data_IF_130997140319
#
_entry.id   IF_130997140319
#
_cell.length_a   1.000
_cell.length_b   1.000
_cell.length_c   1.000
_cell.angle_alpha   90.00
_cell.angle_beta   90.00
_cell.angle_gamma   90.00
#
_symmetry.space_group_name_H-M   'P 1'
#
loop_
_entity.id
_entity.type
_entity.pdbx_description
1 polymer ?
#
# COMPACT_ATOMS: atom_id res chain seq x y z
N UNK A 1 8.75 -22.74 17.29
CA UNK A 1 8.08 -22.41 15.34
C UNK A 1 7.33 -20.81 15.87
N UNK A 2 7.25 -19.84 15.52
CA UNK A 2 7.03 -18.86 15.54
C UNK A 2 5.92 -18.37 14.28
N UNK A 3 4.26 -18.17 14.74
CA UNK A 3 3.24 -18.20 14.07
C UNK A 3 2.70 -16.89 14.33
N UNK A 4 2.32 -16.25 13.18
CA UNK A 4 1.62 -14.78 13.33
C UNK A 4 0.29 -15.14 12.61
N UNK A 5 -0.96 -14.86 13.01
CA UNK A 5 -1.94 -14.74 12.60
C UNK A 5 -2.23 -13.46 12.34
N UNK A 6 -2.76 -12.82 11.18
CA UNK A 6 -3.15 -11.96 10.18
C UNK A 6 -4.70 -12.05 9.68
N UNK A 7 -5.24 -11.02 10.06
CA UNK A 7 -6.45 -10.45 9.64
C UNK A 7 -6.21 -9.57 8.07
N UNK A 8 -6.64 -10.52 6.87
CA UNK A 8 -6.09 -9.44 5.84
C UNK A 8 -6.80 -8.36 5.48
N UNK A 9 -6.34 -7.48 4.88
CA UNK A 9 -7.04 -5.75 4.41
C UNK A 9 -6.76 -5.69 3.50
N UNK A 10 -7.43 -4.92 2.94
CA UNK A 10 -7.26 -4.03 1.39
C UNK A 10 -6.28 -3.13 1.53
N UNK A 11 -5.33 -2.85 2.59
CA UNK A 11 -4.66 -1.72 2.71
C UNK A 11 -3.40 -2.79 3.02
N UNK A 12 -2.46 -2.50 1.98
CA UNK A 12 -1.28 -3.56 1.76
C UNK A 12 -0.65 -3.43 2.93
N UNK A 13 0.01 -2.14 3.43
CA UNK A 13 0.58 -1.63 4.66
C UNK A 13 0.22 -2.73 5.67
N UNK A 14 -0.84 -2.66 5.91
CA UNK A 14 -1.32 -3.61 7.56
C UNK A 14 -0.95 -5.05 7.01
N UNK A 15 -1.17 -6.00 5.55
CA UNK A 15 -0.38 -7.03 5.24
C UNK A 15 0.68 -7.33 5.99
N UNK A 16 1.32 -6.02 5.53
CA UNK A 16 3.17 -6.26 5.63
C UNK A 16 4.07 -5.99 6.91
N UNK A 17 3.61 -4.83 7.19
CA UNK A 17 4.60 -4.47 8.58
C UNK A 17 4.79 -5.19 9.74
N UNK A 18 3.77 -5.85 10.18
CA UNK A 18 3.69 -6.77 11.62
C UNK A 18 4.82 -8.08 11.33
N UNK A 19 4.50 -8.56 10.10
CA UNK A 19 5.08 -9.64 9.33
C UNK A 19 6.91 -9.52 8.85
N UNK A 20 6.99 -8.05 8.40
CA UNK A 20 8.50 -8.11 8.30
C UNK A 20 9.11 -7.04 9.49
N UNK A 21 8.22 -7.27 10.82
CA UNK A 21 9.19 -6.90 11.94
C UNK A 21 8.89 -7.82 12.89
N UNK A 22 8.05 -8.68 13.00
CA UNK A 22 7.89 -9.48 14.05
C UNK A 22 8.75 -10.94 13.41
N UNK A 23 9.14 -10.88 12.58
CA UNK A 23 10.06 -12.27 10.98
C UNK A 23 9.56 -13.80 11.88
N UNK A 24 8.25 -13.90 11.70
CA UNK A 24 7.76 -15.35 12.07
C UNK A 24 8.05 -16.19 11.35
N UNK A 25 8.10 -17.50 11.40
CA UNK A 25 8.39 -18.56 10.70
C UNK A 25 7.53 -18.82 9.81
N UNK A 26 6.00 -18.19 10.02
CA UNK A 26 4.61 -18.57 9.44
C UNK A 26 3.94 -17.64 9.72
N UNK A 27 3.28 -17.01 8.54
CA UNK A 27 2.42 -16.38 8.69
C UNK A 27 0.84 -16.98 7.72
N UNK A 28 -0.12 -17.01 8.99
CA UNK A 28 -1.41 -17.09 8.45
C UNK A 28 -2.46 -15.89 8.18
N UNK A 29 -3.19 -15.63 6.59
CA UNK A 29 -4.19 -14.82 6.71
C UNK A 29 -5.11 -15.78 6.76
N UNK A 30 -6.67 -14.64 7.25
CA UNK A 30 -7.87 -14.83 7.41
C UNK A 30 -8.33 -13.71 6.76
N UNK A 31 -9.14 -14.54 5.42
CA UNK A 31 -9.41 -13.24 4.32
C UNK A 31 -10.45 -14.08 3.96
N UNK A 32 -11.61 -13.42 3.25
CA UNK A 32 -12.90 -13.25 2.89
C UNK A 32 -12.99 -13.97 1.88
N UNK A 33 -13.29 -15.04 2.09
CA UNK A 33 -14.11 -16.64 1.30
C UNK A 33 -14.77 -16.02 -0.45
N UNK A 34 -15.16 -14.32 -0.20
CA UNK A 34 -15.89 -13.72 -1.30
C UNK A 34 -15.07 -13.37 -1.98
N UNK A 35 -13.23 -12.52 -1.75
CA UNK A 35 -12.50 -12.02 -2.49
C UNK A 35 -11.93 -12.57 -3.49
N UNK A 36 -12.28 -12.58 -4.73
CA UNK A 36 -11.33 -13.15 -5.87
C UNK A 36 -10.06 -12.08 -6.56
N UNK A 37 -8.88 -12.19 -5.34
CA UNK A 37 -7.95 -11.36 -5.34
C UNK A 37 -6.52 -12.13 -5.02
N UNK A 38 -6.90 -13.42 -6.06
CA UNK A 38 -5.34 -14.30 -5.56
C UNK A 38 -3.98 -13.60 -5.90
N UNK A 39 -4.38 -12.37 -6.56
CA UNK A 39 -2.84 -11.65 -7.25
C UNK A 39 -2.00 -11.22 -6.35
N UNK A 40 -3.19 -10.40 -5.66
CA UNK A 40 -2.83 -9.57 -4.49
C UNK A 40 -2.17 -10.10 -3.64
N UNK A 41 -2.35 -11.25 -2.81
CA UNK A 41 -1.86 -12.49 -1.99
C UNK A 41 -0.84 -13.11 -2.56
N UNK A 42 -0.61 -13.45 -3.92
CA UNK A 42 0.86 -13.84 -4.53
C UNK A 42 1.75 -12.90 -4.54
N UNK A 43 1.02 -11.65 -4.42
CA UNK A 43 2.12 -10.50 -4.20
C UNK A 43 3.05 -10.18 -3.02
N UNK A 44 1.80 -10.58 -2.03
CA UNK A 44 2.43 -10.22 -0.59
C UNK A 44 3.34 -11.86 -0.31
N UNK A 45 3.27 -12.85 -1.17
CA UNK A 45 4.03 -14.01 -0.75
C UNK A 45 5.23 -13.35 -1.58
N UNK A 46 5.84 -13.05 -2.45
CA UNK A 46 7.00 -12.93 -3.07
C UNK A 46 7.37 -11.49 -2.58
N UNK A 47 6.59 -10.80 -1.64
CA UNK A 47 7.54 -9.64 -0.89
C UNK A 47 8.33 -10.58 0.14
N UNK A 48 6.99 -11.13 0.62
CA UNK A 48 7.74 -11.99 1.83
C UNK A 48 9.03 -13.11 1.56
N UNK A 49 9.19 -13.69 0.51
CA UNK A 49 9.93 -14.46 0.13
C UNK A 49 11.39 -14.08 0.05
N UNK A 50 11.40 -12.23 -0.78
CA UNK A 50 12.65 -11.76 -1.29
C UNK A 50 13.16 -11.43 0.14
N UNK A 51 11.83 -11.16 1.12
CA UNK A 51 12.69 -10.72 2.86
C UNK A 51 13.20 -11.60 3.55
N UNK A 52 12.52 -12.89 2.95
CA UNK A 52 12.38 -13.79 4.44
C UNK A 52 12.38 -14.93 3.69
N UNK A 53 13.36 -15.65 3.05
CA UNK A 53 13.15 -16.78 2.49
C UNK A 53 12.79 -18.35 2.69
N UNK A 54 12.75 -18.40 4.20
CA UNK A 54 12.00 -19.42 4.73
C UNK A 54 10.93 -19.49 5.15
N UNK A 55 10.30 -17.75 5.11
CA UNK A 55 9.00 -17.83 5.31
C UNK A 55 7.73 -19.06 4.79
N UNK A 56 6.82 -19.60 5.57
CA UNK A 56 5.71 -20.26 5.28
C UNK A 56 4.45 -18.94 5.13
N UNK A 57 4.03 -18.74 3.95
CA UNK A 57 2.25 -18.07 4.46
C UNK A 57 1.37 -19.16 3.51
N UNK A 58 0.17 -18.79 4.62
CA UNK A 58 -0.85 -19.85 4.60
C UNK A 58 -1.81 -18.57 4.42
N UNK A 59 -2.85 -18.96 3.38
CA UNK A 59 -4.43 -18.82 3.28
C UNK A 59 -5.46 -19.04 3.49
N UNK A 60 -6.34 -18.85 4.34
CA UNK A 60 -7.45 -19.17 4.95
C UNK A 60 -8.42 -18.51 4.72
N UNK A 61 -9.48 -19.42 3.46
CA UNK A 61 -10.95 -18.59 3.66
C UNK A 61 -12.13 -18.48 4.59
N UNK A 62 -12.55 -17.60 4.71
CA UNK A 62 -13.37 -17.22 6.18
C UNK A 62 -14.43 -16.63 5.62
N UNK A 63 -15.80 -16.67 6.26
CA UNK A 63 -17.09 -15.83 5.84
C UNK A 63 -16.92 -14.70 7.16
N UNK A 64 -16.53 -13.50 6.46
CA UNK A 64 -16.29 -12.31 7.49
C UNK A 64 -17.32 -11.76 7.89
N UNK A 65 -18.60 -12.17 7.38
CA UNK A 65 -20.14 -11.81 7.96
C UNK A 65 -20.36 -12.63 9.51
N UNK A 66 -19.48 -13.81 9.57
CA UNK A 66 -19.72 -13.91 10.57
C UNK A 66 -19.03 -14.00 11.82
N UNK A 67 -18.96 -13.23 13.03
CA UNK A 67 -18.21 -13.56 14.04
C UNK A 67 -17.68 -14.55 14.64
N UNK A 68 -18.63 -15.96 14.54
CA UNK A 68 -18.76 -16.76 15.36
C UNK A 68 -17.87 -18.15 14.06
N UNK A 69 -17.99 -17.85 12.77
CA UNK A 69 -16.96 -18.63 11.90
C UNK A 69 -15.52 -18.09 12.30
N UNK A 70 -15.49 -16.63 12.15
CA UNK A 70 -14.10 -16.21 12.55
C UNK A 70 -13.59 -16.64 13.56
N UNK A 71 -13.97 -16.52 14.70
CA UNK A 71 -13.28 -17.29 16.13
C UNK A 71 -13.18 -18.43 15.81
N UNK A 72 -14.23 -19.60 15.22
CA UNK A 72 -13.46 -20.81 15.43
C UNK A 72 -12.33 -20.97 14.03
N UNK A 73 -12.41 -19.83 13.45
CA UNK A 73 -11.18 -20.05 12.59
C UNK A 73 -9.54 -19.89 12.81
N UNK A 74 -9.54 -18.90 14.07
CA UNK A 74 -8.69 -18.54 14.45
C UNK A 74 -8.43 -19.51 16.15
N UNK A 75 -9.45 -19.80 16.22
CA UNK A 75 -9.19 -21.10 17.55
C UNK A 75 -7.93 -22.21 16.17
N UNK A 76 -9.44 -22.73 15.06
CA UNK A 76 -8.74 -23.65 14.89
C UNK A 76 -6.84 -23.78 14.27
N UNK A 77 -6.61 -22.49 13.84
CA UNK A 77 -5.35 -21.90 14.00
C UNK A 77 -4.09 -22.32 15.16
N UNK A 78 -4.73 -21.56 16.48
CA UNK A 78 -4.21 -21.89 17.32
C UNK A 78 -4.27 -23.34 17.71
N UNK A 79 -5.04 -24.39 17.83
CA UNK A 79 -4.72 -25.48 18.03
C UNK A 79 -3.86 -26.06 17.21
N UNK A 80 -4.27 -26.04 15.83
CA UNK A 80 -2.59 -26.77 14.81
C UNK A 80 -1.63 -26.20 14.94
N UNK A 81 -1.42 -25.21 15.47
CA UNK A 81 0.41 -24.82 15.60
C UNK A 81 0.31 -24.54 17.32
N UNK A 82 -0.36 -25.11 18.51
CA UNK A 82 -0.31 -24.32 19.92
C UNK A 82 -0.09 -22.80 20.02
N UNK A 83 -1.48 -22.75 20.64
CA UNK A 83 -1.58 -21.22 21.24
C UNK A 83 -0.13 -20.29 21.61
N UNK A 84 0.29 -20.58 22.26
CA UNK A 84 1.48 -20.15 22.86
C UNK A 84 2.62 -20.10 21.85
N UNK A 85 2.79 -20.62 20.28
CA UNK A 85 3.59 -20.83 19.52
C UNK A 85 2.93 -19.28 18.70
N UNK A 86 1.99 -18.76 18.85
CA UNK A 86 0.86 -18.07 17.82
C UNK A 86 0.79 -16.48 18.14
N UNK A 87 1.13 -15.53 17.53
CA UNK A 87 0.74 -14.29 18.18
C UNK A 87 -0.80 -14.07 17.08
N UNK A 88 -1.43 -12.94 16.94
CA UNK A 88 -2.02 -12.88 16.79
C UNK A 88 -2.72 -10.91 16.66
N UNK A 89 -2.30 -10.58 15.17
CA UNK A 89 -2.29 -9.14 14.95
C UNK A 89 -4.20 -8.73 14.47
N UNK A 90 -4.51 -7.39 15.15
CA UNK A 90 -5.12 -6.89 14.91
C UNK A 90 -5.50 -5.43 14.21
N UNK A 91 -4.86 -5.03 13.55
CA UNK A 91 -4.72 -3.99 12.72
C UNK A 91 -5.13 -4.07 11.61
N UNK A 92 -5.56 -4.81 10.88
CA UNK A 92 -5.73 -5.50 9.48
C UNK A 92 -7.54 -5.95 9.88
N UNK A 93 -7.99 -6.05 8.55
CA UNK A 93 -9.66 -6.43 8.39
C UNK A 93 -10.49 -5.84 8.52
N UNK A 94 -11.95 -6.13 8.63
CA UNK A 94 -13.16 -5.83 8.79
C UNK A 94 -13.65 -5.54 10.62
N UNK A 95 -14.02 -5.13 10.73
CA UNK A 95 -14.67 -4.71 12.49
C UNK A 95 -15.02 -5.79 13.37
N UNK A 96 -15.52 -6.61 12.14
CA UNK A 96 -16.01 -8.19 12.84
C UNK A 96 -15.47 -9.35 12.84
N UNK A 97 -13.92 -9.25 11.57
CA UNK A 97 -12.89 -9.97 11.55
C UNK A 97 -12.26 -9.93 13.28
N UNK A 98 -11.92 -8.34 13.55
CA UNK A 98 -11.90 -8.07 14.65
C UNK A 98 -12.20 -8.41 16.03
N UNK A 99 -13.19 -8.30 16.27
CA UNK A 99 -14.45 -8.82 17.29
C UNK A 99 -13.94 -10.28 17.11
N UNK A 100 -14.41 -11.08 16.02
CA UNK A 100 -14.21 -12.47 16.29
C UNK A 100 -13.04 -12.73 16.59
N UNK A 101 -12.14 -12.62 16.07
CA UNK A 101 -10.42 -12.84 16.41
C UNK A 101 -10.05 -12.03 17.59
N UNK A 102 -10.35 -11.34 18.22
CA UNK A 102 -10.10 -10.89 20.05
C UNK A 102 -10.71 -11.90 20.48
N UNK A 103 -12.33 -12.34 20.42
CA UNK A 103 -12.35 -13.14 21.14
C UNK A 103 -12.22 -14.62 21.16
N UNK A 104 -11.61 -15.26 20.39
CA UNK A 104 -10.46 -16.27 19.97
C UNK A 104 -9.27 -16.00 20.93
N UNK A 105 -8.63 -14.90 20.86
CA UNK A 105 -7.22 -14.77 21.33
C UNK A 105 -7.18 -14.39 22.87
N UNK A 106 -8.61 -14.07 23.24
CA UNK A 106 -9.22 -14.59 24.88
C UNK A 106 -9.37 -15.78 25.29
N UNK A 107 -9.81 -16.32 24.42
CA UNK A 107 -10.25 -17.37 24.42
C UNK A 107 -9.01 -18.85 24.58
N UNK A 108 -8.47 -18.57 23.97
CA UNK A 108 -7.44 -19.68 23.62
C UNK A 108 -6.28 -19.10 24.06
N UNK A 109 -6.01 -17.57 25.03
CA UNK A 109 -4.86 -17.20 25.39
C UNK A 109 -3.78 -17.13 24.77
N UNK A 110 -4.12 -16.68 23.15
CA UNK A 110 -2.85 -16.23 22.08
C UNK A 110 -2.72 -14.89 22.34
N UNK A 111 -1.08 -14.37 22.57
CA UNK A 111 -0.65 -12.70 22.31
C UNK A 111 -1.12 -11.84 21.58
N UNK A 112 -2.03 -11.43 21.73
CA UNK A 112 -2.84 -10.35 20.90
C UNK A 112 -1.86 -8.68 20.41
N UNK A 113 -1.51 -8.42 19.59
CA UNK A 113 -0.62 -7.49 18.94
C UNK A 113 -1.33 -6.43 18.37
N UNK A 114 -1.11 -5.25 18.35
CA UNK A 114 -1.76 -3.90 18.04
C UNK A 114 -0.32 -3.17 16.85
N UNK A 115 -0.71 -2.50 15.71
CA UNK A 115 0.75 -2.03 15.24
C UNK A 115 0.28 -0.55 14.79
N UNK A 116 0.59 0.09 15.25
CA UNK A 116 -0.05 1.59 15.47
C UNK A 116 1.39 1.89 13.91
N UNK A 117 0.81 2.29 13.10
CA UNK A 117 1.74 2.97 12.09
C UNK A 117 1.82 4.46 12.34
N UNK A 118 0.99 5.61 13.44
CA UNK A 118 1.57 6.56 13.88
C UNK A 118 2.28 6.69 14.65
N UNK A 119 3.04 6.13 15.01
CA UNK A 119 4.00 5.81 16.63
C UNK A 119 4.41 5.12 16.13
N UNK A 120 4.76 4.25 15.10
CA UNK A 120 6.06 3.33 14.22
C UNK A 120 5.83 2.50 15.41
N UNK A 121 5.18 2.04 15.94
CA UNK A 121 5.77 0.50 17.10
C UNK A 121 4.11 -0.43 16.94
N UNK A 122 4.97 -1.68 17.19
CA UNK A 122 4.01 -3.00 18.09
C UNK A 122 3.78 -2.75 19.70
N UNK A 123 2.49 -3.42 19.69
CA UNK A 123 2.33 -3.11 20.99
C UNK A 123 1.32 -4.40 21.52
N UNK A 124 1.42 -4.79 22.54
CA UNK A 124 0.48 -5.57 23.29
C UNK A 124 -0.37 -5.05 23.60
N UNK A 125 -1.73 -5.59 22.68
CA UNK A 125 -3.01 -5.01 23.35
C UNK A 125 -4.00 -5.49 24.85
N UNK A 126 -3.03 -6.37 25.69
CA UNK A 126 -3.34 -6.64 27.13
C UNK A 126 -2.72 -5.82 27.63
N UNK A 127 -1.26 -5.70 27.90
CA UNK A 127 -0.53 -4.96 28.67
C UNK A 127 -0.41 -3.41 28.62
N UNK A 128 -0.67 -3.03 27.25
CA UNK A 128 -0.59 -1.83 26.52
C UNK A 128 1.16 -1.01 26.42
N UNK A 129 1.75 -2.32 26.37
CA UNK A 129 3.46 -2.35 26.29
C UNK A 129 3.63 -2.60 25.12
N UNK A 130 4.81 -1.47 24.65
CA UNK A 130 5.35 -1.42 23.14
C UNK A 130 6.35 -2.73 23.31
N UNK A 131 6.15 -3.47 21.98
CA UNK A 131 6.68 -4.84 22.04
C UNK A 131 8.04 -4.46 21.04
N UNK A 132 8.33 -3.50 20.35
CA UNK A 132 9.16 -3.44 19.28
C UNK A 132 8.32 -1.82 18.32
N UNK A 133 9.99 -1.44 17.91
CA UNK A 133 9.68 -0.17 16.12
C UNK A 133 9.70 -1.17 15.43
N UNK A 134 8.49 -0.50 14.64
CA UNK A 134 8.19 -1.60 13.65
C UNK A 134 9.54 -1.26 12.26
N UNK A 135 9.41 -2.08 11.79
CA UNK A 135 11.02 -2.22 10.70
C UNK A 135 10.69 -1.41 9.61
N UNK A 136 12.07 -0.85 9.64
CA UNK A 136 12.34 0.19 8.05
C UNK A 136 11.76 -0.59 7.01
N UNK A 137 10.57 0.15 6.95
CA UNK A 137 10.45 -0.84 4.93
C UNK A 137 10.98 0.58 3.72
N UNK A 138 11.32 -0.76 2.87
CA UNK A 138 11.79 -0.11 1.60
C UNK A 138 10.22 0.57 0.72
N UNK A 139 10.61 1.14 -0.34
CA UNK A 139 9.91 1.41 -1.21
C UNK A 139 9.16 0.28 -1.93
N UNK A 140 10.61 -1.10 -2.43
CA UNK A 140 10.68 -2.16 -2.47
C UNK A 140 9.45 -2.88 -2.00
N UNK A 141 9.71 -2.79 -0.91
CA UNK A 141 8.71 -4.30 0.30
C UNK A 141 6.96 -3.56 -0.51
N UNK A 142 6.95 -2.21 -0.42
CA UNK A 142 5.93 -1.76 -0.92
C UNK A 142 4.76 -2.01 -2.27
N UNK A 143 6.06 -1.92 -3.21
CA UNK A 143 6.22 -2.39 -4.64
C UNK A 143 5.80 -3.63 -4.38
N UNK A 144 6.78 -4.78 -4.18
CA UNK A 144 6.71 -6.03 -4.29
C UNK A 144 5.05 -6.72 -4.21
N UNK A 145 4.77 -5.64 -2.63
CA UNK A 145 3.42 -6.36 -2.31
C UNK A 145 2.41 -5.35 -2.70
N UNK A 146 2.41 -5.24 -3.41
CA UNK A 146 1.26 -4.43 -4.72
C UNK A 146 1.10 -4.87 -5.79
N UNK A 147 2.56 -6.39 -6.13
CA UNK A 147 2.24 -7.13 -7.59
C UNK A 147 2.90 -6.37 -8.39
N UNK A 148 3.62 -4.73 -7.94
CA UNK A 148 4.14 -4.05 -9.32
C UNK A 148 5.66 -4.30 -9.17
N UNK A 149 5.90 -4.00 -10.35
CA UNK A 149 7.66 -3.75 -10.39
C UNK A 149 8.19 -2.99 -10.59
N UNK A 150 9.69 -2.20 -10.81
CA UNK A 150 10.16 -1.56 -11.40
C UNK A 150 10.63 -2.02 -13.00
N UNK A 151 9.76 -1.37 -13.75
CA UNK A 151 10.39 -1.76 -15.35
C UNK A 151 11.15 -1.24 -15.66
N UNK A 152 12.60 -0.88 -15.82
CA UNK A 152 13.96 -0.68 -16.07
C UNK A 152 14.70 -1.73 -16.05
N UNK A 153 15.62 -2.21 -17.22
CA UNK A 153 16.65 -2.90 -17.32
C UNK A 153 17.64 -2.10 -16.33
N UNK A 154 18.03 -1.37 -15.70
CA UNK A 154 18.66 -1.36 -14.89
C UNK A 154 18.34 -1.06 -13.28
N UNK A 155 19.34 -1.98 -12.42
CA UNK A 155 19.86 -1.68 -11.44
C UNK A 155 20.95 -0.09 -11.45
N UNK A 156 20.72 0.57 -12.55
CA UNK A 156 21.67 1.88 -12.56
C UNK A 156 20.79 3.08 -12.11
N UNK A 157 21.53 3.63 -11.10
CA UNK A 157 20.72 5.07 -10.60
C UNK A 157 20.51 5.81 -11.59
N UNK A 158 19.54 6.49 -11.44
CA UNK A 158 18.85 7.24 -12.61
C UNK A 158 19.99 8.55 -12.81
N UNK A 159 20.20 8.48 -13.88
CA UNK A 159 21.53 9.99 -14.20
C UNK A 159 21.95 10.72 -13.49
N UNK A 160 22.27 11.19 -12.94
CA UNK A 160 22.59 12.56 -11.59
C UNK A 160 22.11 13.42 -12.04
N UNK A 161 22.18 14.27 -13.23
CA UNK A 161 21.27 15.33 -13.83
C UNK A 161 20.01 15.11 -13.43
N UNK A 162 19.28 14.26 -13.35
CA UNK A 162 18.03 13.66 -13.24
C UNK A 162 17.53 13.46 -11.82
N UNK A 163 18.48 13.39 -10.80
CA UNK A 163 18.53 12.44 -9.36
C UNK A 163 17.89 13.93 -8.45
N UNK A 164 18.25 14.99 -8.47
CA UNK A 164 17.86 16.38 -8.08
C UNK A 164 16.93 16.71 -8.83
N UNK A 165 16.34 16.79 -9.64
CA UNK A 165 15.27 17.25 -10.52
C UNK A 165 13.99 16.44 -9.86
N UNK A 166 14.11 15.15 -9.79
CA UNK A 166 13.35 14.17 -9.01
C UNK A 166 13.26 14.31 -7.34
N UNK A 167 14.24 14.49 -6.53
CA UNK A 167 14.34 14.83 -5.61
C UNK A 167 13.52 16.49 -5.08
N UNK A 168 14.29 17.22 -5.75
CA UNK A 168 13.39 18.40 -5.82
C UNK A 168 11.69 18.54 -5.88
N UNK A 169 11.32 17.66 -7.01
CA UNK A 169 10.36 17.52 -7.04
C UNK A 169 8.90 16.56 -6.33
N UNK A 170 9.85 15.75 -5.95
CA UNK A 170 8.99 14.86 -4.59
C UNK A 170 9.32 15.69 -3.37
N UNK A 171 10.26 16.29 -2.85
CA UNK A 171 9.88 17.10 -1.81
C UNK A 171 8.89 18.59 -2.35
N UNK A 172 9.04 18.98 -3.14
CA UNK A 172 7.61 20.20 -3.85
C UNK A 172 6.37 19.33 -3.55
N UNK A 173 6.09 18.43 -4.27
CA UNK A 173 5.00 17.48 -3.90
C UNK A 173 4.72 17.39 -2.91
N UNK A 174 5.44 16.83 -1.82
CA UNK A 174 4.85 16.19 -0.34
C UNK A 174 5.24 17.70 0.54
N UNK A 175 5.23 18.78 0.06
CA UNK A 175 4.98 20.03 0.36
C UNK A 175 3.34 20.85 0.29
N UNK A 176 2.97 20.33 -1.05
CA UNK A 176 1.73 20.70 -1.67
C UNK A 176 0.66 19.53 -1.97
N UNK A 177 0.67 18.34 -1.26
CA UNK A 177 -0.11 16.93 -1.52
C UNK A 177 -1.46 17.13 -1.93
N UNK A 178 -2.35 18.31 -1.19
CA UNK A 178 -3.65 18.56 -1.86
C UNK A 178 -3.61 18.77 -3.17
N UNK A 179 -2.89 19.66 -3.33
CA UNK A 179 -3.05 20.72 -4.86
C UNK A 179 -2.02 19.40 -5.89
N UNK A 180 -1.35 18.49 -5.53
CA UNK A 180 -0.98 17.83 -6.19
C UNK A 180 -2.00 16.44 -6.51
N UNK A 181 -2.88 16.51 -5.64
CA UNK A 181 -3.93 15.08 -5.55
C UNK A 181 -4.61 15.57 -6.65
N UNK A 182 -5.09 16.91 -6.78
CA UNK A 182 -5.72 17.83 -7.64
C UNK A 182 -5.82 17.98 -8.86
N UNK A 183 -4.58 18.00 -9.54
CA UNK A 183 -3.58 18.21 -10.48
C UNK A 183 -3.48 17.20 -10.87
N UNK A 184 -2.72 15.94 -10.33
CA UNK A 184 -3.13 14.53 -10.74
C UNK A 184 -4.35 13.92 -11.00
N UNK A 185 -5.56 14.05 -10.42
CA UNK A 185 -6.57 13.63 -10.90
C UNK A 185 -6.80 14.16 -12.26
N UNK A 186 -6.37 15.21 -12.26
CA UNK A 186 -6.78 15.73 -13.56
C UNK A 186 -6.02 15.51 -14.82
N UNK A 187 -4.55 15.36 -14.28
CA UNK A 187 -3.84 14.61 -15.46
C UNK A 187 -4.16 13.31 -16.01
N UNK A 188 -4.48 12.56 -14.84
CA UNK A 188 -5.32 11.41 -15.45
C UNK A 188 -6.44 10.81 -16.12
N UNK A 189 -7.22 11.91 -16.22
CA UNK A 189 -8.76 12.86 -16.30
C UNK A 189 -8.41 12.45 -17.83
N UNK A 190 -7.48 13.41 -17.88
CA UNK A 190 -6.73 13.43 -19.47
C UNK A 190 -6.13 12.54 -20.01
N UNK A 191 -5.13 12.18 -19.70
CA UNK A 191 -4.61 11.06 -20.55
C UNK A 191 -5.57 9.71 -20.69
N UNK A 192 -6.49 9.54 -19.82
CA UNK A 192 -7.00 8.28 -20.12
C UNK A 192 -8.29 8.40 -21.62
N UNK A 193 -8.15 10.11 -22.16
CA UNK A 193 -8.27 10.37 -23.23
C UNK A 193 -7.38 10.22 -24.34
N UNK A 194 -6.26 10.01 -24.40
CA UNK A 194 -5.40 9.57 -25.15
C UNK A 194 -4.33 10.85 -25.75
N UNK A 195 -2.73 10.42 -25.32
CA UNK A 195 -1.87 11.11 -25.99
C UNK A 195 -1.90 11.27 -27.66
N UNK A 196 -1.50 12.41 -27.98
CA UNK A 196 -1.38 12.69 -29.47
C UNK A 196 0.35 11.41 -29.57
N UNK A 197 0.46 11.28 -31.16
CA UNK A 197 2.16 10.51 -31.33
C UNK A 197 2.75 11.57 -30.35
N UNK A 198 3.05 12.94 -30.33
CA UNK A 198 4.11 13.42 -30.28
C UNK A 198 4.14 13.93 -28.67
N UNK A 199 3.76 13.04 -28.00
CA UNK A 199 3.61 13.04 -26.14
C UNK A 199 3.12 14.49 -25.54
N UNK A 200 2.07 15.02 -26.58
CA UNK A 200 1.47 16.42 -26.06
C UNK A 200 0.16 15.83 -25.64
N UNK A 201 -0.51 16.98 -24.96
CA UNK A 201 -1.69 16.80 -24.10
C UNK A 201 -2.51 17.97 -24.17
N UNK A 202 -3.56 18.22 -24.23
CA UNK A 202 -4.16 19.41 -24.71
C UNK A 202 -5.89 19.72 -23.89
N UNK A 203 -6.42 20.16 -23.07
CA UNK A 203 -7.53 20.06 -22.22
C UNK A 203 -7.94 21.07 -21.79
N UNK A 204 -9.07 21.51 -21.65
CA UNK A 204 -9.78 22.60 -20.90
C UNK A 204 -8.81 22.36 -19.68
N UNK A 205 -9.11 24.03 -18.54
CA UNK A 205 -8.74 23.42 -17.72
C UNK A 205 -10.03 22.69 -16.36
N UNK A 206 -11.02 23.11 -16.92
CA UNK A 206 -12.26 22.57 -16.18
C UNK A 206 -12.69 21.45 -16.36
N UNK A 207 -12.35 20.13 -16.01
CA UNK A 207 -13.26 18.85 -17.00
C UNK A 207 -13.79 18.38 -15.58
N UNK A 208 -14.77 17.16 -15.79
CA UNK A 208 -14.85 16.19 -14.66
C UNK A 208 -14.70 14.96 -15.40
N UNK A 209 -14.11 14.58 -13.78
CA UNK A 209 -13.94 12.91 -13.70
C UNK A 209 -14.92 12.02 -14.15
N UNK A 210 -14.31 10.52 -14.59
CA UNK A 210 -15.09 9.50 -15.13
C UNK A 210 -16.76 9.50 -13.75
N UNK A 211 -16.22 9.98 -12.34
CA UNK A 211 -17.07 9.99 -11.22
C UNK A 211 -17.78 11.25 -11.10
N UNK A 212 -17.77 12.31 -12.27
CA UNK A 212 -18.61 13.45 -12.43
C UNK A 212 -18.27 14.58 -11.61
N UNK A 213 -17.06 14.19 -10.75
CA UNK A 213 -16.40 15.27 -9.90
C UNK A 213 -15.34 16.52 -10.35
N UNK A 214 -15.58 17.88 -10.55
CA UNK A 214 -15.15 18.76 -11.37
C UNK A 214 -13.63 18.69 -10.54
N UNK A 215 -12.55 18.62 -11.22
CA UNK A 215 -11.59 18.82 -11.34
C UNK A 215 -10.68 20.18 -12.06
N UNK A 216 -9.70 20.94 -11.55
CA UNK A 216 -8.78 21.80 -12.26
C UNK A 216 -7.45 21.34 -11.66
N UNK A 217 -6.55 22.24 -12.81
CA UNK A 217 -4.87 21.75 -12.22
C UNK A 217 -4.60 22.90 -11.64
N UNK A 218 -3.50 22.74 -11.10
CA UNK A 218 -3.28 23.80 -10.19
C UNK A 218 -1.73 24.28 -10.80
N UNK A 219 -1.51 25.92 -11.45
CA UNK A 219 -0.73 25.98 -12.33
C UNK A 219 0.50 25.90 -11.51
N UNK A 220 0.67 26.03 -10.01
CA UNK A 220 1.86 26.23 -9.48
C UNK A 220 2.90 24.70 -9.79
N UNK A 221 1.90 23.59 -9.64
CA UNK A 221 2.37 21.97 -9.67
C UNK A 221 2.72 22.13 -10.73
N UNK A 222 1.97 22.40 -12.22
CA UNK A 222 2.49 22.27 -13.60
C UNK A 222 3.69 23.25 -13.76
N UNK A 223 3.62 24.33 -13.51
CA UNK A 223 5.01 25.34 -13.71
C UNK A 223 6.29 24.74 -13.05
N UNK A 224 6.24 23.84 -11.42
CA UNK A 224 7.55 23.29 -10.93
C UNK A 224 7.45 21.90 -11.92
N UNK A 225 6.42 21.49 -12.61
CA UNK A 225 6.65 20.22 -13.18
C UNK A 225 7.67 20.99 -14.53
N UNK A 226 7.46 21.78 -15.11
CA UNK A 226 8.59 22.23 -16.51
C UNK A 226 9.55 22.81 -16.07
N UNK A 227 9.40 23.18 -14.84
CA UNK A 227 10.83 23.86 -14.17
C UNK A 227 12.20 22.84 -14.01
N UNK A 228 11.33 21.81 -13.84
CA UNK A 228 12.00 20.60 -12.90
C UNK A 228 12.69 20.01 -14.52
N UNK A 229 12.03 20.27 -15.62
CA UNK A 229 12.61 19.33 -17.09
C UNK A 229 11.17 18.33 -17.21
N UNK A 230 10.66 18.17 -16.48
CA UNK A 230 9.42 16.96 -16.91
C UNK A 230 8.54 17.23 -17.93
N UNK A 231 8.48 18.53 -18.48
CA UNK A 231 7.66 19.32 -19.54
C UNK A 231 9.00 19.59 -20.21
N UNK A 232 8.38 19.65 -21.79
CA UNK A 232 9.42 20.18 -22.79
C UNK A 232 8.90 21.62 -22.78
N UNK A 233 7.58 21.58 -22.92
CA UNK A 233 6.51 22.77 -23.17
C UNK A 233 5.53 22.72 -22.20
N UNK A 234 5.37 23.81 -21.78
CA UNK A 234 4.30 24.56 -21.03
C UNK A 234 2.89 25.42 -21.14
N UNK A 235 1.81 25.14 -22.02
CA UNK A 235 1.09 26.76 -21.85
C UNK A 235 -0.26 26.66 -21.05
N UNK A 236 -0.46 27.91 -20.59
CA UNK A 236 -1.24 27.70 -20.02
C UNK A 236 -2.17 29.17 -19.88
N UNK A 237 -3.21 28.77 -20.07
CA UNK A 237 -4.82 30.03 -20.50
C UNK A 237 -5.49 30.08 -19.92
N UNK A 238 -6.42 30.87 -20.18
CA UNK A 238 -7.48 31.12 -18.47
C UNK A 238 -8.50 29.19 -19.08
N UNK A 239 -8.75 28.74 -20.20
CA UNK A 239 -9.52 27.97 -20.44
C UNK A 239 -9.16 26.90 -20.95
N UNK A 240 -7.45 27.20 -21.12
CA UNK A 240 -6.88 25.54 -21.26
C UNK A 240 -5.35 25.40 -20.92
N UNK A 241 -4.92 24.36 -20.68
CA UNK A 241 -3.95 23.57 -20.43
C UNK A 241 -3.45 22.78 -21.72
N UNK A 242 -2.10 23.11 -22.35
CA UNK A 242 -1.17 22.22 -23.32
C UNK A 242 0.02 22.00 -22.73
N UNK A 243 0.55 20.40 -22.51
CA UNK A 243 1.33 20.30 -21.94
C UNK A 243 2.25 19.52 -23.25
N UNK A 244 3.46 19.40 -23.56
CA UNK A 244 4.53 18.35 -24.48
C UNK A 244 5.72 17.97 -23.03
N UNK A 245 5.72 16.23 -23.13
CA UNK A 245 6.25 15.98 -22.12
C UNK A 245 7.64 15.53 -22.77
N UNK A 246 8.70 15.35 -21.93
CA UNK A 246 9.36 15.03 -22.65
C UNK A 246 9.76 13.57 -22.67
N UNK A 247 10.41 12.91 -23.74
CA UNK A 247 10.61 11.53 -24.02
C UNK A 247 11.51 10.99 -22.80
N UNK A 248 10.55 9.97 -22.00
CA UNK A 248 10.99 9.54 -21.06
C UNK A 248 12.31 8.35 -22.02
N UNK A 249 13.58 8.24 -22.17
CA UNK A 249 14.40 7.99 -22.49
C UNK A 249 15.84 7.89 -21.43
#
# INVERSE_FOLDING_TARGET
MKVLIELYDKDTLKNIVAPLTLRPDRVVYLYDKGMDDRDAFRSLVTCFQKNMPNIVVEDIPVDISSVKTLRAAVCRVAERYEAANCTLELTGGSELMMIGAYQAGLEMGIRMVHTDLVKGCITDIETDEKLTDIATLTLENFIDAKGACFMGESHQPPRLERYDAINNMARFLFRHLRDWKITCSWLQTVAARGFSHDLQMESRRNIHTKSGKPVSPKDEILLEFEKNGFFKKLSLDKNGVWIRFNSLQ
#
